data_IF_370223131304
#
_entry.id   IF_370223131304
#
_cell.length_a   1.000
_cell.length_b   1.000
_cell.length_c   1.000
_cell.angle_alpha   90.00
_cell.angle_beta   90.00
_cell.angle_gamma   90.00
#
_symmetry.space_group_name_H-M   'P 1'
#
loop_
_entity.id
_entity.type
_entity.pdbx_description
1 polymer ?
#
# COMPACT_ATOMS: atom_id res chain seq x y z
N UNK A 1 -6.48 17.76 -4.94
CA UNK A 1 -7.01 17.86 -3.80
C UNK A 1 -6.17 16.97 -2.23
N UNK A 2 -6.96 17.76 -1.04
CA UNK A 2 -6.05 17.23 -0.07
C UNK A 2 -5.90 15.78 0.55
N UNK A 3 -4.84 15.55 0.53
CA UNK A 3 -4.95 14.18 1.39
C UNK A 3 -5.23 14.58 2.81
N UNK A 4 -5.96 13.64 3.67
CA UNK A 4 -6.37 14.12 4.89
C UNK A 4 -5.86 12.59 5.65
N UNK A 5 -5.69 11.30 4.91
CA UNK A 5 -5.44 10.68 5.92
C UNK A 5 -4.14 9.62 4.76
N UNK A 6 -2.89 8.76 5.74
CA UNK A 6 -2.04 8.19 5.10
C UNK A 6 -2.57 6.86 5.72
N UNK A 7 -2.44 6.12 4.41
CA UNK A 7 -2.41 4.39 5.28
C UNK A 7 -0.71 3.65 5.11
N UNK A 8 -0.11 3.92 5.66
CA UNK A 8 1.28 2.88 5.74
C UNK A 8 1.73 1.34 5.86
N UNK A 9 2.08 0.70 4.57
CA UNK A 9 2.14 -0.53 4.94
C UNK A 9 3.78 -0.83 4.33
N UNK A 10 4.21 -1.26 5.58
CA UNK A 10 5.45 -1.14 5.76
C UNK A 10 5.89 -2.99 5.85
N UNK A 11 6.55 -3.17 5.07
CA UNK A 11 7.18 -4.70 4.85
C UNK A 11 9.11 -4.67 4.89
N UNK A 12 9.10 -5.95 5.27
CA UNK A 12 10.58 -6.21 4.96
C UNK A 12 10.75 -7.35 4.17
N UNK A 13 11.60 -6.66 2.97
CA UNK A 13 11.30 -7.61 1.90
C UNK A 13 13.08 -8.02 1.11
N UNK A 14 13.46 -9.21 1.14
CA UNK A 14 15.08 -9.10 0.88
C UNK A 14 15.14 -8.39 -0.58
N UNK A 15 16.42 -7.99 -0.68
CA UNK A 15 16.74 -7.60 -2.13
C UNK A 15 16.12 -8.40 -3.30
N UNK A 16 16.06 -9.43 -3.13
CA UNK A 16 16.33 -10.62 -4.46
C UNK A 16 14.55 -10.28 -4.73
N UNK A 17 13.82 -10.28 -3.75
CA UNK A 17 11.96 -10.13 -4.22
C UNK A 17 11.83 -8.91 -3.96
N UNK A 18 12.67 -7.86 -4.11
CA UNK A 18 12.07 -6.82 -4.47
C UNK A 18 11.32 -6.20 -5.77
N UNK A 19 11.96 -6.76 -6.80
CA UNK A 19 11.42 -6.26 -8.00
C UNK A 19 10.30 -7.06 -8.29
N UNK A 20 10.00 -8.30 -7.96
CA UNK A 20 8.74 -8.63 -7.92
C UNK A 20 7.35 -7.94 -7.00
N UNK A 21 7.76 -7.64 -5.41
CA UNK A 21 7.25 -6.66 -5.27
C UNK A 21 7.04 -5.12 -5.89
N UNK A 22 7.75 -5.02 -6.45
CA UNK A 22 7.60 -3.83 -6.76
C UNK A 22 6.20 -3.85 -8.75
N UNK A 23 6.62 -4.54 -9.00
CA UNK A 23 5.71 -5.34 -10.05
C UNK A 23 4.59 -5.28 -9.49
N UNK A 24 3.89 -5.83 -8.27
CA UNK A 24 3.20 -5.44 -8.05
C UNK A 24 2.43 -4.42 -7.51
N UNK A 25 3.38 -3.23 -6.61
CA UNK A 25 3.06 -2.11 -6.65
C UNK A 25 2.73 -1.24 -8.19
N UNK A 26 3.57 -1.64 -9.05
CA UNK A 26 3.45 -1.08 -10.60
C UNK A 26 1.70 -1.14 -10.88
N UNK A 27 1.38 -2.51 -10.79
CA UNK A 27 0.41 -2.99 -11.62
C UNK A 27 -0.89 -2.68 -11.30
N UNK A 28 -0.89 -2.58 -10.29
CA UNK A 28 -2.36 -1.94 -9.09
C UNK A 28 -2.12 -0.73 -8.90
N UNK A 29 -1.01 0.48 -9.03
CA UNK A 29 -0.80 1.71 -8.90
C UNK A 29 -2.54 2.28 -9.27
N UNK A 30 -2.32 2.56 -10.62
CA UNK A 30 -3.06 2.80 -11.88
C UNK A 30 -4.48 2.53 -11.29
N UNK A 31 -4.59 1.17 -11.16
CA UNK A 31 -6.23 1.12 -10.70
C UNK A 31 -6.50 1.35 -9.44
N UNK A 32 -5.74 1.59 -8.53
CA UNK A 32 -5.92 2.06 -6.78
C UNK A 32 -6.43 3.63 -7.19
N UNK A 33 -6.19 4.14 -8.15
CA UNK A 33 -5.77 5.92 -7.93
C UNK A 33 -7.27 5.98 -8.69
N UNK A 34 -7.89 4.69 -9.65
CA UNK A 34 -8.94 5.33 -10.67
C UNK A 34 -10.06 4.77 -9.77
N UNK A 35 -10.12 3.56 -9.03
CA UNK A 35 -11.24 2.67 -8.85
C UNK A 35 -11.25 2.83 -6.89
N UNK A 36 -10.87 3.03 -6.14
CA UNK A 36 -10.56 2.94 -4.96
C UNK A 36 -11.24 4.28 -4.17
N UNK A 37 -12.23 4.24 -3.96
CA UNK A 37 -13.06 5.16 -3.16
C UNK A 37 -12.02 5.95 -2.36
N UNK A 38 -11.86 7.44 -2.45
CA UNK A 38 -11.23 8.18 -1.80
C UNK A 38 -9.45 8.09 -2.10
N UNK A 39 -8.68 7.24 -2.83
CA UNK A 39 -7.36 7.34 -3.26
C UNK A 39 -7.39 8.86 -3.90
N UNK A 40 -6.04 9.31 -3.21
CA UNK A 40 -5.53 10.48 -3.71
C UNK A 40 -4.31 10.21 -4.05
N UNK A 41 -3.42 9.43 -3.35
CA UNK A 41 -2.06 9.08 -3.84
C UNK A 41 -1.18 7.58 -3.51
N UNK A 42 -0.30 6.88 -4.33
CA UNK A 42 -0.03 5.67 -3.63
C UNK A 42 1.76 5.81 -4.27
N UNK A 43 2.80 5.90 -3.05
CA UNK A 43 4.21 5.96 -3.85
C UNK A 43 4.69 4.40 -2.78
N UNK A 44 5.43 4.48 -3.80
CA UNK A 44 6.76 3.04 -3.42
C UNK A 44 7.63 3.95 -2.59
N UNK A 45 8.00 3.56 -1.13
CA UNK A 45 9.19 4.41 -0.51
C UNK A 45 10.06 2.91 0.09
N UNK A 46 11.23 3.02 -0.45
CA UNK A 46 12.60 2.00 -0.50
C UNK A 46 13.37 2.52 0.15
N UNK A 47 13.69 1.78 1.18
CA UNK A 47 15.50 1.88 2.19
C UNK A 47 15.96 0.49 2.11
N UNK A 48 17.15 0.18 2.53
CA UNK A 48 17.73 -1.02 2.98
C UNK A 48 17.03 -1.89 3.59
N UNK A 49 16.49 -1.05 4.89
CA UNK A 49 15.83 -2.07 5.94
C UNK A 49 14.69 -2.53 5.73
N UNK A 50 13.66 -1.65 5.05
CA UNK A 50 12.28 -1.98 4.48
C UNK A 50 11.88 -1.48 3.40
N UNK A 51 10.40 -1.66 2.99
CA UNK A 51 9.91 -1.02 1.51
C UNK A 51 8.57 -0.61 2.48
N UNK A 52 8.25 0.16 2.07
CA UNK A 52 6.92 1.17 2.56
C UNK A 52 6.01 1.56 1.13
N UNK A 53 4.72 0.75 1.56
CA UNK A 53 3.67 1.47 0.05
C UNK A 53 2.85 2.40 1.00
N UNK A 54 3.04 3.96 0.38
CA UNK A 54 2.50 5.08 0.99
C UNK A 54 1.24 5.53 0.36
N UNK A 55 -0.27 5.30 0.94
CA UNK A 55 -0.79 5.47 0.14
C UNK A 55 -2.22 6.75 0.98
N UNK A 56 -2.21 7.80 0.04
CA UNK A 56 -2.89 8.85 0.39
C UNK A 56 -4.59 9.05 0.44
N UNK A 57 -5.18 8.71 1.24
CA UNK A 57 -6.71 9.28 1.11
C UNK A 57 -7.30 10.65 1.66
N UNK A 58 -8.35 10.67 1.08
CA UNK A 58 -9.59 11.74 1.59
C UNK A 58 -9.56 11.57 2.91
N UNK A 59 -9.70 9.98 3.25
CA UNK A 59 -10.03 10.26 4.87
C UNK A 59 -9.85 9.18 5.64
N UNK A 60 -9.81 8.93 6.83
CA UNK A 60 -9.80 7.69 7.40
C UNK A 60 -10.23 6.40 7.32
N UNK A 61 -11.79 6.58 7.17
CA UNK A 61 -12.73 6.02 6.76
C UNK A 61 -12.21 5.17 5.35
N UNK A 62 -11.95 6.26 4.14
CA UNK A 62 -11.56 5.13 2.99
C UNK A 62 -10.11 4.36 3.67
N UNK A 63 -9.28 5.01 4.13
CA UNK A 63 -8.39 3.68 3.97
C UNK A 63 -8.56 2.46 5.04
N UNK A 64 -9.56 2.98 5.77
CA UNK A 64 -9.86 1.58 5.99
C UNK A 64 -10.90 0.32 5.48
N UNK A 65 -11.74 0.70 4.79
CA UNK A 65 -12.39 0.37 3.68
C UNK A 65 -11.85 0.09 2.55
N UNK A 66 -10.24 0.24 1.99
CA UNK A 66 -9.61 0.12 0.99
C UNK A 66 -8.80 -1.52 1.81
N UNK A 67 -8.73 -1.39 2.90
CA UNK A 67 -7.77 -2.34 3.79
C UNK A 67 -9.17 -3.72 3.50
N UNK A 68 -10.37 -3.78 3.11
CA UNK A 68 -11.67 -4.19 3.13
C UNK A 68 -11.58 -4.85 1.51
N UNK A 69 -10.95 -4.05 0.96
CA UNK A 69 -11.59 -4.11 -0.74
C UNK A 69 -11.07 -5.58 -1.40
N UNK A 70 -11.79 -5.78 -2.35
CA UNK A 70 -11.68 -6.63 -2.95
C UNK A 70 -9.82 -6.63 -3.53
N UNK A 71 -9.61 -5.67 -3.64
CA UNK A 71 -8.17 -5.23 -4.65
C UNK A 71 -7.23 -5.31 -3.64
N UNK A 72 -7.11 -5.23 -2.35
CA UNK A 72 -6.16 -5.21 -1.55
C UNK A 72 -5.99 -6.72 -1.16
N UNK A 73 -7.64 -7.29 -0.45
CA UNK A 73 -7.76 -9.01 -0.15
C UNK A 73 -6.99 -10.00 -1.02
N UNK A 74 -7.66 -9.58 -2.56
CA UNK A 74 -7.75 -10.77 -3.07
C UNK A 74 -6.09 -10.43 -4.14
N UNK A 75 -5.99 -9.27 -4.60
CA UNK A 75 -4.45 -9.10 -5.39
C UNK A 75 -3.17 -8.47 -4.77
N UNK A 76 -3.55 -7.20 -4.05
CA UNK A 76 -2.26 -6.56 -3.97
C UNK A 76 -1.79 -7.57 -2.42
N UNK A 77 -2.55 -8.23 -1.65
CA UNK A 77 -1.86 -8.47 -0.37
C UNK A 77 -1.21 -9.91 -1.00
N UNK A 78 -2.22 -10.75 -1.35
CA UNK A 78 -1.63 -12.18 -1.80
C UNK A 78 -0.33 -12.07 -2.89
N UNK A 79 -0.24 -10.75 -3.79
CA UNK A 79 0.97 -10.62 -4.42
C UNK A 79 2.28 -10.28 -3.86
N UNK A 80 2.30 -9.44 -2.55
CA UNK A 80 2.88 -8.90 -1.70
C UNK A 80 3.74 -10.35 -0.94
N UNK A 81 2.94 -11.36 -0.75
CA UNK A 81 2.65 -12.21 0.82
C UNK A 81 4.11 -13.16 0.44
N UNK A 82 4.50 -13.70 -0.97
CA UNK A 82 5.37 -14.29 -1.31
C UNK A 82 6.51 -13.37 -1.22
N UNK A 83 6.58 -12.33 -0.92
CA UNK A 83 7.78 -11.13 -0.98
C UNK A 83 8.59 -11.01 0.30
N UNK A 84 7.66 -11.21 1.34
CA UNK A 84 7.77 -10.57 2.74
C UNK A 84 8.54 -11.82 3.23
N UNK A 85 9.02 -11.14 4.54
CA UNK A 85 10.10 -12.26 5.09
C UNK A 85 9.15 -12.16 6.81
N UNK A 86 8.36 -11.29 7.04
CA UNK A 86 7.72 -10.92 8.21
C UNK A 86 5.92 -10.13 7.66
N UNK A 87 5.57 -10.71 8.89
CA UNK A 87 4.08 -9.68 8.66
C UNK A 87 4.00 -8.76 8.42
N UNK A 88 3.48 -7.56 7.51
CA UNK A 88 3.84 -6.02 7.69
C UNK A 88 2.93 -5.43 8.63
N UNK A 89 3.64 -4.08 9.05
CA UNK A 89 3.04 -3.11 10.07
C UNK A 89 2.38 -2.33 8.84
N UNK A 90 0.83 -2.65 9.35
CA UNK A 90 -0.08 -1.62 8.77
C UNK A 90 -0.62 -0.73 9.71
N UNK A 91 -0.52 0.99 9.25
CA UNK A 91 -1.25 1.73 10.14
C UNK A 91 -1.47 3.08 9.33
N UNK A 92 -2.60 3.71 9.83
CA UNK A 92 -3.20 4.80 9.59
C UNK A 92 -2.89 5.66 10.39
N UNK A 93 -3.25 7.15 9.85
CA UNK A 93 -2.74 8.35 10.31
C UNK A 93 -3.73 9.31 9.89
N UNK A 94 -4.27 10.13 10.83
CA UNK A 94 -5.02 10.97 10.00
C UNK A 94 -4.04 12.77 9.84
N UNK A 95 -3.86 13.36 8.69
CA UNK A 95 -3.85 14.76 8.49
C UNK A 95 -4.00 15.39 9.10
N UNK A 96 -3.63 16.03 10.40
CA UNK A 96 -4.20 17.42 10.75
C UNK A 96 -3.62 18.71 10.58
#
# INVERSE_FOLDING_TARGET
>A
MAVKAYLQVTMVIPEKNRAAAAKVYTDYREPFLKTIPGAETKDLLIRDEDVQVLHGFDSVEHAKVYLDSEMFTQHVFPGLKPTWTADPEVQIYSVN
#
